data_IF_193513149766
#
_entry.id   IF_193513149766
#
_cell.length_a   1.000
_cell.length_b   1.000
_cell.length_c   1.000
_cell.angle_alpha   90.00
_cell.angle_beta   90.00
_cell.angle_gamma   90.00
#
_symmetry.space_group_name_H-M   'P 1'
#
loop_
_entity.id
_entity.type
_entity.pdbx_description
1 polymer ?
#
# COMPACT_ATOMS: atom_id res chain seq x y z
N UNK A 1 -29.78 -21.31 51.65
CA UNK A 1 -29.56 -20.36 50.92
C UNK A 1 -28.68 -21.08 49.50
N UNK A 2 -29.02 -21.08 48.82
CA UNK A 2 -28.48 -21.39 47.26
C UNK A 2 -27.61 -20.63 46.45
N UNK A 3 -26.44 -20.60 46.40
CA UNK A 3 -25.64 -19.91 45.48
C UNK A 3 -25.39 -19.68 44.03
N UNK A 4 -26.15 -19.42 43.11
CA UNK A 4 -26.01 -19.84 41.75
C UNK A 4 -24.33 -19.16 41.21
N UNK A 5 -23.79 -20.06 40.79
CA UNK A 5 -22.39 -19.85 40.13
C UNK A 5 -22.77 -19.00 38.74
N UNK A 6 -22.11 -17.89 38.57
CA UNK A 6 -22.25 -17.08 37.12
C UNK A 6 -21.14 -18.00 36.08
N UNK A 7 -20.99 -18.22 35.41
CA UNK A 7 -19.93 -18.77 34.43
C UNK A 7 -20.09 -17.70 33.53
N UNK A 8 -18.58 -16.91 33.56
CA UNK A 8 -18.39 -16.14 32.95
C UNK A 8 -17.34 -16.75 31.38
N UNK A 9 -18.18 -16.84 30.31
CA UNK A 9 -17.44 -17.24 29.05
C UNK A 9 -16.67 -16.45 28.92
N UNK A 10 -15.60 -16.74 28.09
CA UNK A 10 -14.23 -16.36 27.73
C UNK A 10 -14.55 -16.40 26.28
N UNK A 11 -15.43 -15.45 25.51
CA UNK A 11 -14.99 -15.53 24.19
C UNK A 11 -13.82 -15.57 23.35
N UNK A 12 -13.04 -16.49 22.83
CA UNK A 12 -11.77 -16.61 22.01
C UNK A 12 -12.20 -16.07 20.60
N UNK A 13 -11.82 -15.11 20.34
CA UNK A 13 -12.25 -14.94 18.75
C UNK A 13 -10.96 -15.46 18.35
N UNK A 14 -10.88 -16.33 17.11
CA UNK A 14 -10.50 -17.00 16.30
C UNK A 14 -10.28 -15.98 15.41
N UNK A 15 -8.61 -15.40 15.52
CA UNK A 15 -8.35 -14.44 14.06
C UNK A 15 -8.71 -15.02 13.03
N UNK A 16 -9.45 -13.73 12.58
CA UNK A 16 -9.65 -13.71 11.09
C UNK A 16 -8.44 -14.38 9.97
N UNK A 17 -9.16 -15.64 9.83
CA UNK A 17 -8.14 -16.49 8.31
C UNK A 17 -7.69 -15.19 7.37
N UNK A 18 -6.93 -14.02 7.74
CA UNK A 18 -6.37 -13.37 6.04
C UNK A 18 -6.38 -14.22 5.09
N UNK A 19 -6.72 -14.74 4.02
CA UNK A 19 -5.73 -15.34 2.90
C UNK A 19 -5.19 -14.50 2.16
N UNK A 20 -3.48 -14.04 2.13
CA UNK A 20 -3.14 -13.06 1.67
C UNK A 20 -2.76 -13.29 -0.03
N UNK A 21 -3.57 -14.11 -0.15
CA UNK A 21 -3.62 -14.33 -1.74
C UNK A 21 -5.24 -14.08 -1.98
N UNK A 22 -6.06 -13.57 -1.52
CA UNK A 22 -7.45 -13.45 -2.01
C UNK A 22 -7.82 -12.01 -2.66
N UNK A 23 -6.57 -11.24 -2.14
CA UNK A 23 -6.55 -9.95 -2.60
C UNK A 23 -5.19 -9.75 -3.59
N UNK A 24 -5.15 -9.05 -4.82
CA UNK A 24 -3.96 -8.94 -5.45
C UNK A 24 -3.71 -7.45 -5.44
N UNK A 25 -2.64 -7.29 -4.81
CA UNK A 25 -2.16 -5.64 -4.37
C UNK A 25 -1.74 -4.86 -5.36
N UNK A 26 -1.52 -5.27 -6.26
CA UNK A 26 -1.39 -4.89 -7.60
C UNK A 26 -1.80 -4.29 -8.56
N UNK A 27 -2.32 -3.19 -8.74
CA UNK A 27 -3.41 -2.32 -9.48
C UNK A 27 -3.62 -3.17 -10.83
N UNK A 28 -2.48 -2.97 -11.91
CA UNK A 28 -1.63 -3.70 -12.96
C UNK A 28 -2.33 -4.86 -12.94
N UNK A 29 -2.23 -5.89 -11.82
CA UNK A 29 -2.74 -6.75 -12.24
C UNK A 29 -4.23 -7.36 -11.86
N UNK A 30 -4.58 -7.07 -11.86
CA UNK A 30 -6.19 -6.54 -10.66
C UNK A 30 -7.40 -6.18 -12.65
N UNK A 31 -6.22 -5.81 -13.40
CA UNK A 31 -7.17 -5.37 -14.82
C UNK A 31 -7.28 -3.91 -14.67
N UNK A 32 -6.96 -3.14 -13.63
CA UNK A 32 -7.19 -1.83 -13.39
C UNK A 32 -5.95 -0.96 -14.19
N UNK A 33 -5.76 -0.42 -15.28
CA UNK A 33 -4.89 0.27 -15.97
C UNK A 33 -5.12 1.76 -16.51
N UNK A 34 -4.30 2.24 -16.55
CA UNK A 34 -4.78 3.90 -16.66
C UNK A 34 -5.09 4.78 -14.88
N UNK A 35 -5.51 6.25 -15.59
CA UNK A 35 -5.43 6.78 -14.73
C UNK A 35 -7.06 6.71 -14.15
N UNK A 36 -7.56 6.69 -12.56
CA UNK A 36 -8.80 6.75 -12.36
C UNK A 36 -9.74 8.12 -13.00
N UNK A 37 -10.65 7.68 -13.80
CA UNK A 37 -11.74 8.86 -14.14
C UNK A 37 -12.22 9.36 -13.13
N UNK A 38 -12.09 10.67 -12.44
CA UNK A 38 -12.72 12.08 -11.38
C UNK A 38 -13.70 12.28 -11.40
N UNK A 39 -15.18 11.97 -11.33
CA UNK A 39 -15.90 13.13 -11.89
C UNK A 39 -15.62 14.69 -10.44
N UNK A 40 -15.72 15.74 -11.29
CA UNK A 40 -16.14 17.46 -10.79
C UNK A 40 -14.53 17.70 -10.84
N UNK A 41 -14.06 19.07 -9.82
CA UNK A 41 -12.69 19.51 -10.01
C UNK A 41 -11.62 18.76 -9.40
N UNK A 42 -11.61 17.64 -9.24
CA UNK A 42 -10.66 16.78 -9.55
C UNK A 42 -10.18 16.23 -10.37
N UNK A 43 -8.94 15.81 -10.96
CA UNK A 43 -8.45 14.97 -12.06
C UNK A 43 -7.24 13.90 -11.60
N UNK A 44 -7.16 13.35 -11.80
CA UNK A 44 -5.87 11.81 -11.75
C UNK A 44 -4.64 12.46 -12.36
N UNK A 45 -3.53 12.62 -11.90
CA UNK A 45 -2.61 13.13 -13.00
C UNK A 45 -1.93 12.17 -12.89
N UNK A 46 -1.03 11.34 -12.31
CA UNK A 46 0.19 10.60 -12.19
C UNK A 46 -0.73 9.40 -11.76
N UNK A 47 0.14 8.05 -12.17
CA UNK A 47 0.19 6.75 -10.95
C UNK A 47 1.63 6.95 -10.54
N UNK A 48 2.74 6.92 -9.27
CA UNK A 48 3.09 7.48 -8.95
C UNK A 48 4.11 5.94 -8.26
N UNK A 49 3.69 5.00 -8.12
CA UNK A 49 4.16 3.53 -7.76
C UNK A 49 3.30 2.31 -8.72
N UNK A 50 4.78 1.39 -8.61
CA UNK A 50 4.42 0.12 -10.17
C UNK A 50 4.57 0.31 -11.46
N UNK A 51 4.24 -0.86 -11.76
CA UNK A 51 4.61 -1.00 -13.06
C UNK A 51 4.37 -0.10 -14.36
N UNK A 52 3.38 0.46 -13.97
CA UNK A 52 2.09 1.54 -15.17
C UNK A 52 2.97 2.63 -14.63
N UNK A 53 3.82 3.22 -13.23
CA UNK A 53 4.12 4.59 -12.79
C UNK A 53 5.26 4.69 -13.65
N UNK A 54 5.88 5.91 -13.69
CA UNK A 54 7.07 6.70 -14.41
C UNK A 54 8.40 6.72 -13.37
N UNK A 55 8.14 6.57 -12.23
CA UNK A 55 8.86 6.53 -10.89
C UNK A 55 9.59 5.11 -10.90
N UNK A 56 8.88 3.97 -11.57
CA UNK A 56 9.42 2.45 -11.97
C UNK A 56 9.45 1.86 -10.38
N UNK A 57 8.80 2.25 -9.63
CA UNK A 57 8.92 1.71 -7.96
C UNK A 57 9.40 -0.02 -7.84
N UNK A 58 8.46 -0.62 -9.01
CA UNK A 58 9.16 -2.24 -8.92
C UNK A 58 10.60 -2.61 -8.66
N UNK A 59 11.74 -1.54 -9.51
CA UNK A 59 12.68 -1.69 -8.73
C UNK A 59 13.50 -2.04 -7.72
N UNK A 60 13.07 -1.18 -6.64
CA UNK A 60 12.45 -1.00 -5.18
C UNK A 60 11.89 -2.11 -4.57
N UNK A 61 11.19 -2.83 -5.51
CA UNK A 61 9.83 -4.08 -5.27
C UNK A 61 8.68 -3.34 -4.50
N UNK A 62 8.76 -2.08 -4.95
CA UNK A 62 7.34 -1.41 -4.22
C UNK A 62 6.17 -1.65 -5.54
N UNK A 63 5.60 -2.33 -5.33
CA UNK A 63 4.19 -2.75 -7.09
C UNK A 63 3.11 -2.54 -6.71
N UNK A 64 3.30 -2.35 -5.20
CA UNK A 64 1.48 -2.01 -4.81
C UNK A 64 1.60 -1.24 -3.25
N UNK A 65 0.84 -0.55 -2.58
CA UNK A 65 1.08 0.12 -1.50
C UNK A 65 -0.76 -0.01 -1.00
N UNK A 66 -0.98 -0.04 0.37
CA UNK A 66 -1.76 0.63 1.21
C UNK A 66 -2.22 1.94 1.16
N UNK A 67 -1.53 2.59 1.66
CA UNK A 67 -1.22 3.96 1.70
C UNK A 67 -0.19 4.80 1.34
N UNK A 68 -0.26 5.64 1.17
CA UNK A 68 0.67 6.93 0.86
C UNK A 68 0.13 8.10 1.39
N UNK A 69 1.30 8.90 1.97
CA UNK A 69 1.53 10.07 2.66
C UNK A 69 2.49 11.21 2.42
N UNK A 70 1.94 12.22 1.84
CA UNK A 70 3.08 12.72 1.08
C UNK A 70 3.59 14.31 1.83
N UNK A 71 3.91 14.69 2.25
CA UNK A 71 4.78 16.13 2.45
C UNK A 71 6.22 16.84 2.44
N UNK A 72 5.57 18.32 2.55
CA UNK A 72 6.89 19.05 2.13
C UNK A 72 7.89 18.74 3.89
N UNK A 73 9.18 18.65 3.78
CA UNK A 73 9.87 18.50 4.78
C UNK A 73 10.36 19.99 4.88
N UNK A 74 10.35 21.09 4.53
CA UNK A 74 10.46 22.00 4.58
C UNK A 74 12.07 22.49 3.61
N UNK A 75 13.23 21.71 3.35
CA UNK A 75 13.92 21.65 2.75
C UNK A 75 14.00 21.18 1.35
N UNK A 76 13.06 22.24 0.50
CA UNK A 76 12.78 21.50 -0.63
C UNK A 76 12.64 20.38 -1.11
N UNK A 77 12.00 19.35 -0.35
CA UNK A 77 12.04 17.97 -1.23
C UNK A 77 10.41 17.90 -0.35
N UNK A 78 10.06 16.83 -1.35
CA UNK A 78 8.51 15.77 -1.09
C UNK A 78 9.24 14.73 -0.47
N UNK A 79 8.69 14.40 0.90
CA UNK A 79 8.60 12.83 1.16
C UNK A 79 7.66 12.19 1.14
N UNK A 80 7.53 11.06 0.53
CA UNK A 80 6.11 10.36 0.32
C UNK A 80 6.08 8.65 0.91
N UNK A 81 6.12 8.75 2.60
CA UNK A 81 5.97 7.72 3.12
C UNK A 81 4.21 6.72 2.63
N UNK A 82 5.13 5.48 1.85
CA UNK A 82 4.09 4.06 1.60
C UNK A 82 4.38 3.03 3.27
N UNK A 83 2.65 2.98 2.93
CA UNK A 83 2.49 1.65 4.13
C UNK A 83 3.09 0.38 4.02
N UNK A 84 2.21 -0.13 4.18
CA UNK A 84 3.02 -2.10 3.76
C UNK A 84 2.82 -2.11 2.10
N UNK A 85 4.05 -2.47 1.74
CA UNK A 85 4.22 -2.31 0.19
C UNK A 85 4.15 -3.77 -0.30
N UNK A 86 3.66 -4.28 -1.77
CA UNK A 86 3.36 -5.23 -1.91
C UNK A 86 4.54 -5.65 -3.21
N UNK A 87 5.28 -6.38 -3.31
CA UNK A 87 6.48 -7.16 -4.67
C UNK A 87 6.03 -8.12 -5.17
N UNK A 88 7.34 -8.55 -5.47
CA UNK A 88 7.35 -9.86 -6.07
C UNK A 88 8.47 -10.65 -5.59
N UNK A 89 8.66 -12.09 -4.88
CA UNK A 89 9.85 -12.57 -4.61
C UNK A 89 9.86 -13.03 -3.22
N UNK A 90 11.05 -13.51 -2.42
CA UNK A 90 11.59 -13.73 -1.18
C UNK A 90 11.80 -13.01 -0.29
N UNK A 91 12.06 -12.79 0.59
CA UNK A 91 11.34 -13.57 1.68
C UNK A 91 10.02 -12.95 1.88
N UNK A 92 8.74 -14.13 1.11
CA UNK A 92 7.36 -14.00 1.76
C UNK A 92 7.58 -15.04 3.30
N UNK A 93 6.53 -13.59 4.12
CA UNK A 93 6.51 -14.21 5.43
C UNK A 93 4.93 -15.16 5.31
N UNK A 94 4.90 -15.14 4.50
CA UNK A 94 3.13 -15.62 4.26
C UNK A 94 3.24 -16.78 3.58
N UNK A 95 2.39 -17.56 4.01
CA UNK A 95 2.35 -19.50 3.71
C UNK A 95 1.88 -19.26 2.44
N UNK A 96 2.69 -20.11 1.36
CA UNK A 96 2.34 -19.75 0.39
C UNK A 96 1.98 -18.55 -1.13
N UNK A 97 2.65 -17.31 -0.30
CA UNK A 97 2.14 -15.98 -0.99
C UNK A 97 3.65 -16.05 -2.30
N UNK A 98 2.74 -15.88 -3.19
CA UNK A 98 3.69 -14.69 -3.98
C UNK A 98 3.76 -13.43 -4.13
N UNK A 99 3.35 -12.38 -3.42
CA UNK A 99 3.73 -11.67 -3.11
C UNK A 99 5.04 -11.26 -1.44
N UNK A 100 5.77 -10.60 -1.93
CA UNK A 100 6.99 -10.30 -1.12
C UNK A 100 6.23 -8.87 -0.26
N UNK A 101 5.73 -9.47 0.80
CA UNK A 101 5.10 -8.25 1.85
C UNK A 101 5.88 -7.44 2.17
N UNK A 102 6.52 -6.38 2.58
CA UNK A 102 7.59 -5.52 3.38
C UNK A 102 6.45 -4.32 3.75
N UNK A 103 6.91 -3.78 4.94
CA UNK A 103 6.59 -2.42 5.80
C UNK A 103 7.07 -1.57 5.12
N UNK A 104 6.66 -0.46 5.70
CA UNK A 104 6.47 0.95 5.08
C UNK A 104 7.94 1.18 4.40
N UNK A 105 7.90 1.83 3.53
CA UNK A 105 8.41 2.82 2.08
C UNK A 105 8.94 4.52 2.45
N UNK A 106 10.04 4.82 2.28
CA UNK A 106 10.08 6.04 2.37
C UNK A 106 10.98 6.85 1.05
N UNK A 107 9.93 7.30 0.30
CA UNK A 107 10.52 8.24 -0.99
C UNK A 107 11.21 9.61 -0.46
N UNK A 108 11.89 10.06 -1.39
CA UNK A 108 12.17 11.73 -1.40
C UNK A 108 11.70 12.04 -3.29
N UNK A 109 11.31 12.90 -3.02
CA UNK A 109 11.70 14.09 -4.44
C UNK A 109 11.66 15.07 -4.27
N UNK A 110 12.92 15.78 -5.43
CA UNK A 110 12.87 17.09 -5.41
C UNK A 110 11.88 17.82 -6.37
N UNK A 111 11.64 16.68 -7.08
CA UNK A 111 10.15 17.63 -7.88
C UNK A 111 9.45 18.31 -7.31
N UNK A 112 8.67 19.48 -7.42
CA UNK A 112 8.14 20.65 -6.99
C UNK A 112 6.99 20.20 -8.12
N UNK A 113 6.87 20.06 -9.35
CA UNK A 113 5.67 20.48 -10.26
C UNK A 113 4.75 19.17 -10.04
N UNK A 114 3.73 19.30 -9.05
CA UNK A 114 3.12 18.19 -9.14
C UNK A 114 1.92 18.46 -10.24
N UNK A 115 1.51 18.84 -10.98
CA UNK A 115 0.35 19.14 -11.77
C UNK A 115 0.95 18.56 -13.06
N UNK A 116 2.28 17.64 -13.40
CA UNK A 116 2.35 17.02 -14.34
C UNK A 116 2.74 15.53 -13.76
N UNK A 117 2.84 15.08 -12.79
CA UNK A 117 3.63 14.29 -11.63
C UNK A 117 4.10 14.46 -10.79
N UNK A 118 4.82 13.08 -10.46
CA UNK A 118 6.26 13.83 -9.29
C UNK A 118 6.99 12.39 -9.61
N UNK A 119 8.35 13.15 -9.65
CA UNK A 119 9.83 11.65 -9.76
C UNK A 119 10.51 11.75 -8.74
N UNK A 120 10.76 10.34 -8.33
CA UNK A 120 11.32 9.66 -6.81
C UNK A 120 12.86 10.06 -7.04
N UNK A 121 13.46 10.64 -6.38
CA UNK A 121 15.41 10.51 -6.25
C UNK A 121 16.12 9.62 -5.98
#
# INVERSE_FOLDING_TARGET
MAATAIATALATTIPAAANPNAVNPIPGLNGTFGLPQLSGHTHAVAQITGLLGDNRTQDANVLGTDLGIMWDNGRGEILTAFGDTAGFGAPNLMYGSLWAWRSSALFRSTDRNLSDGMTFD
#
